data_IF_576352071725
#
_entry.id   IF_576352071725
#
_cell.length_a   1.000
_cell.length_b   1.000
_cell.length_c   1.000
_cell.angle_alpha   90.00
_cell.angle_beta   90.00
_cell.angle_gamma   90.00
#
_symmetry.space_group_name_H-M   'P 1'
#
loop_
_entity.id
_entity.type
_entity.pdbx_description
1 polymer ?
#
# COMPACT_ATOMS: atom_id res chain seq x y z
N UNK A 1 7.83 -2.37 12.93
CA UNK A 1 6.56 -1.60 12.26
C UNK A 1 6.97 -2.19 10.89
N UNK A 2 5.59 -2.61 10.66
CA UNK A 2 5.51 -3.25 9.17
C UNK A 2 6.12 -2.51 7.95
N UNK A 3 6.05 -1.35 7.79
CA UNK A 3 6.87 -0.49 7.22
C UNK A 3 8.89 -0.56 6.93
N UNK A 4 8.94 -0.81 7.80
CA UNK A 4 10.26 -1.04 8.79
C UNK A 4 10.76 -2.24 7.74
N UNK A 5 10.11 -3.38 8.11
CA UNK A 5 9.99 -4.62 7.67
C UNK A 5 10.18 -5.00 6.43
N UNK A 6 9.52 -4.27 5.42
CA UNK A 6 9.27 -4.38 4.04
C UNK A 6 10.42 -3.52 4.10
N UNK A 7 11.41 -2.21 4.26
CA UNK A 7 12.37 -1.86 3.84
C UNK A 7 13.10 -2.50 4.20
N UNK A 8 13.87 -3.37 4.83
CA UNK A 8 14.80 -4.34 5.38
C UNK A 8 14.52 -5.25 4.25
N UNK A 9 13.76 -6.01 3.85
CA UNK A 9 13.36 -6.91 2.80
C UNK A 9 13.91 -6.48 1.55
N UNK A 10 13.54 -5.02 1.23
CA UNK A 10 13.86 -4.45 -0.06
C UNK A 10 15.38 -4.18 -0.14
N UNK A 11 16.12 -4.02 0.98
CA UNK A 11 17.33 -3.34 1.28
C UNK A 11 18.27 -4.60 0.88
N UNK A 12 17.74 -5.72 1.08
CA UNK A 12 18.31 -7.24 0.88
C UNK A 12 18.40 -7.37 -0.50
N UNK A 13 17.76 -7.08 -1.19
CA UNK A 13 17.32 -7.68 -2.56
C UNK A 13 18.09 -6.56 -3.17
N UNK A 14 17.83 -5.11 -2.75
CA UNK A 14 18.84 -4.25 -3.93
C UNK A 14 20.38 -4.10 -3.93
N UNK A 15 20.22 -4.66 -2.88
CA UNK A 15 21.71 -4.71 -2.25
C UNK A 15 22.50 -5.52 -3.22
N UNK A 16 22.60 -6.88 -3.51
CA UNK A 16 22.65 -7.21 -4.85
C UNK A 16 22.68 -7.23 -6.29
N UNK A 17 21.79 -6.12 -6.56
CA UNK A 17 21.29 -5.44 -7.66
C UNK A 17 22.37 -4.27 -7.88
N UNK A 18 22.91 -3.53 -7.09
CA UNK A 18 23.49 -1.86 -7.27
C UNK A 18 23.12 -0.97 -7.20
N UNK A 19 21.84 -0.79 -6.65
CA UNK A 19 20.63 0.18 -7.21
C UNK A 19 20.16 1.18 -5.87
N UNK A 20 21.33 1.22 -4.77
CA UNK A 20 20.89 2.09 -3.97
C UNK A 20 21.37 3.50 -4.05
N UNK A 21 21.90 3.85 -5.20
CA UNK A 21 22.44 5.42 -5.49
C UNK A 21 21.04 5.72 -6.50
N UNK A 22 20.56 4.95 -6.82
CA UNK A 22 19.22 5.24 -7.72
C UNK A 22 18.38 6.54 -7.49
N UNK A 23 17.95 7.31 -8.25
CA UNK A 23 17.02 8.17 -7.58
C UNK A 23 15.78 7.92 -7.87
N UNK A 24 15.01 8.67 -6.21
CA UNK A 24 13.42 8.26 -5.99
C UNK A 24 13.12 9.34 -6.57
N UNK A 25 11.65 9.76 -7.31
CA UNK A 25 11.58 11.23 -7.85
C UNK A 25 9.81 11.22 -6.83
N UNK A 26 9.56 12.03 -6.47
CA UNK A 26 8.18 12.15 -6.15
C UNK A 26 7.63 13.29 -6.29
N UNK A 27 6.26 13.22 -7.41
CA UNK A 27 5.34 14.16 -7.64
C UNK A 27 3.89 14.34 -7.48
N UNK A 28 3.56 15.50 -7.50
CA UNK A 28 2.15 15.90 -7.41
C UNK A 28 1.63 15.42 -8.43
N UNK A 29 0.05 14.18 -8.54
CA UNK A 29 -0.96 13.97 -9.61
C UNK A 29 -1.83 14.63 -9.87
N UNK A 30 -1.71 15.46 -10.03
CA UNK A 30 -3.15 16.37 -10.48
C UNK A 30 -4.67 15.96 -11.43
N UNK A 31 -5.86 15.85 -11.29
CA UNK A 31 -6.32 14.99 -11.82
C UNK A 31 -6.21 13.51 -11.74
N UNK A 32 -6.20 13.08 -11.24
CA UNK A 32 -5.50 11.49 -11.13
C UNK A 32 -6.52 10.94 -10.54
N UNK A 33 -7.36 9.66 -10.85
CA UNK A 33 -8.09 9.04 -10.38
C UNK A 33 -7.80 7.89 -9.26
N UNK A 34 -8.29 8.02 -7.77
CA UNK A 34 -7.93 7.16 -6.79
C UNK A 34 -8.63 5.92 -7.15
N UNK A 35 -7.87 5.20 -6.68
CA UNK A 35 -8.32 3.44 -5.74
C UNK A 35 -10.09 4.04 -4.94
N UNK A 36 -10.76 3.06 -5.53
CA UNK A 36 -12.43 3.39 -4.75
C UNK A 36 -12.15 2.43 -3.48
N UNK A 37 -10.91 1.81 -2.57
CA UNK A 37 -10.57 1.66 -1.36
C UNK A 37 -9.43 2.44 -0.89
N UNK A 38 -9.21 3.83 -1.13
CA UNK A 38 -8.16 4.89 -1.00
C UNK A 38 -8.92 6.14 -1.11
N UNK A 39 -8.75 7.04 -0.20
CA UNK A 39 -9.45 8.56 -0.60
C UNK A 39 -7.96 9.49 -0.45
N UNK A 40 -8.27 11.02 -1.17
CA UNK A 40 -7.77 11.93 -1.48
C UNK A 40 -6.90 12.57 -2.39
N UNK A 41 -5.65 12.84 -2.28
CA UNK A 41 -4.71 13.35 -3.27
C UNK A 41 -3.77 12.42 -3.36
N UNK A 42 -3.35 11.68 -4.88
CA UNK A 42 -2.70 11.04 -5.73
C UNK A 42 -1.18 11.93 -5.98
N UNK A 43 -0.15 11.13 -5.59
CA UNK A 43 1.32 11.40 -5.78
C UNK A 43 2.26 9.90 -6.30
N UNK A 44 2.66 10.24 -7.64
CA UNK A 44 3.25 9.94 -7.98
C UNK A 44 4.62 9.33 -8.11
N UNK A 45 5.19 8.18 -7.96
CA UNK A 45 6.64 8.18 -7.54
C UNK A 45 7.50 7.28 -8.44
N UNK A 46 8.63 7.49 -9.11
CA UNK A 46 9.04 7.65 -9.83
C UNK A 46 10.62 6.80 -9.67
N UNK A 47 10.41 5.40 -10.13
CA UNK A 47 12.31 4.78 -9.91
C UNK A 47 12.39 4.24 -11.30
N UNK A 48 13.46 3.90 -12.18
CA UNK A 48 13.98 3.43 -12.86
C UNK A 48 13.31 3.11 -14.32
N UNK A 49 12.60 4.58 -14.67
CA UNK A 49 11.32 4.51 -15.68
C UNK A 49 9.93 3.89 -15.71
N UNK A 50 9.93 3.58 -14.14
CA UNK A 50 8.53 3.15 -13.76
C UNK A 50 8.12 3.96 -12.69
N UNK A 51 6.67 4.58 -12.61
CA UNK A 51 5.71 5.03 -11.95
C UNK A 51 4.88 4.53 -11.00
N UNK A 52 4.67 4.49 -9.93
CA UNK A 52 3.65 4.09 -8.89
C UNK A 52 3.22 5.28 -8.52
N UNK A 53 1.32 5.14 -8.50
CA UNK A 53 0.41 6.05 -7.87
C UNK A 53 0.34 5.54 -6.51
N UNK A 54 0.43 6.01 -5.63
CA UNK A 54 0.31 5.80 -4.11
C UNK A 54 -0.96 7.37 -3.52
N UNK A 55 -2.50 7.33 -2.91
CA UNK A 55 -3.14 8.40 -2.78
C UNK A 55 -3.04 8.27 -1.15
N UNK A 56 -3.77 9.44 -0.86
CA UNK A 56 -3.70 9.71 0.96
C UNK A 56 -4.78 10.95 0.96
N UNK A 57 -5.56 10.90 2.02
CA UNK A 57 -6.41 11.55 2.66
C UNK A 57 -5.74 12.80 3.04
N UNK A 58 -4.70 12.38 4.28
CA UNK A 58 -3.95 13.53 5.16
C UNK A 58 -2.74 14.01 4.68
N UNK A 59 -1.98 13.56 3.67
CA UNK A 59 -0.78 14.00 3.50
C UNK A 59 -1.11 15.03 1.87
N UNK A 60 -0.42 16.19 2.68
CA UNK A 60 -0.54 17.06 1.46
C UNK A 60 1.16 16.65 0.51
N UNK A 61 0.27 17.20 -0.74
CA UNK A 61 1.39 16.78 -2.01
C UNK A 61 2.71 17.12 -2.05
N UNK A 62 3.70 16.71 -2.37
CA UNK A 62 5.30 17.28 -2.18
C UNK A 62 6.19 17.11 -3.55
N UNK A 63 7.04 17.94 -4.35
CA UNK A 63 7.62 17.20 -5.16
C UNK A 63 9.22 16.97 -4.01
N UNK A 64 9.92 15.98 -4.49
CA UNK A 64 11.52 15.79 -4.01
C UNK A 64 11.80 15.01 -4.55
N UNK A 65 13.34 14.67 -4.97
CA UNK A 65 14.22 13.78 -5.41
C UNK A 65 15.13 13.31 -4.43
N UNK A 66 15.76 11.97 -4.07
CA UNK A 66 15.94 11.65 -3.16
C UNK A 66 16.78 10.43 -3.89
N UNK A 67 17.49 9.80 -2.95
CA UNK A 67 18.30 8.75 -2.91
C UNK A 67 17.88 7.28 -2.31
N UNK A 68 17.41 5.93 -3.59
CA UNK A 68 16.97 5.00 -2.77
C UNK A 68 17.71 4.42 -1.19
N UNK A 69 19.02 4.46 -0.70
CA UNK A 69 19.63 4.73 0.35
C UNK A 69 19.04 5.54 1.51
N UNK A 70 18.69 6.67 0.94
CA UNK A 70 17.97 7.20 1.44
C UNK A 70 16.58 6.59 3.06
N UNK A 71 16.12 5.82 1.91
CA UNK A 71 14.86 5.13 2.09
C UNK A 71 15.46 4.20 3.46
N UNK A 72 16.29 3.73 3.25
CA UNK A 72 17.08 2.41 4.51
C UNK A 72 16.78 3.15 5.90
N UNK A 73 17.42 4.03 5.87
CA UNK A 73 17.30 5.00 6.89
C UNK A 73 16.49 6.12 7.73
N UNK A 74 15.44 6.13 6.56
CA UNK A 74 14.26 7.38 7.10
C UNK A 74 13.48 7.09 8.22
N UNK A 75 13.40 8.08 8.76
CA UNK A 75 12.94 8.12 9.91
C UNK A 75 11.36 8.07 9.65
N UNK A 76 10.50 7.42 10.11
CA UNK A 76 8.90 7.00 9.44
C UNK A 76 8.00 7.44 10.83
N UNK A 77 8.78 8.95 11.16
CA UNK A 77 7.82 9.83 12.31
C UNK A 77 6.72 10.25 11.62
N UNK A 78 6.38 10.93 10.81
CA UNK A 78 5.21 11.50 9.98
C UNK A 78 4.67 10.42 9.14
N UNK A 79 3.46 11.50 8.85
CA UNK A 79 2.51 10.70 7.51
C UNK A 79 3.00 10.83 6.28
N UNK A 80 4.03 12.05 6.19
CA UNK A 80 4.60 12.24 5.02
C UNK A 80 5.44 11.13 4.88
N UNK A 81 6.35 10.98 5.45
CA UNK A 81 7.68 10.07 5.66
C UNK A 81 7.01 8.74 5.24
N UNK A 82 6.41 8.00 6.18
CA UNK A 82 5.29 6.98 5.97
C UNK A 82 4.49 6.67 4.47
N UNK A 83 3.98 7.29 4.03
CA UNK A 83 3.37 7.44 2.71
C UNK A 83 4.61 7.34 1.58
N UNK A 84 5.63 8.45 1.91
CA UNK A 84 6.37 7.96 0.68
C UNK A 84 6.80 6.70 0.79
N UNK A 85 7.75 6.26 2.05
CA UNK A 85 8.29 4.92 1.82
C UNK A 85 7.14 3.86 1.33
N UNK A 86 6.00 3.87 1.66
CA UNK A 86 4.91 2.79 0.85
C UNK A 86 4.96 3.31 -0.48
N UNK A 87 5.23 4.38 -1.13
CA UNK A 87 5.38 4.33 -2.85
C UNK A 87 6.37 3.94 -3.48
N UNK A 88 7.88 4.31 -2.48
CA UNK A 88 8.77 3.92 -3.00
C UNK A 88 9.19 2.64 -2.83
N UNK A 89 8.61 1.66 -1.53
CA UNK A 89 8.56 0.13 -1.98
C UNK A 89 7.63 -0.11 -3.30
N UNK A 90 6.35 0.40 -3.61
CA UNK A 90 5.67 -0.11 -4.32
C UNK A 90 6.63 0.06 -5.67
N UNK A 91 6.69 1.18 -6.21
CA UNK A 91 7.91 1.45 -7.29
C UNK A 91 8.96 0.79 -7.54
N UNK A 92 9.53 0.47 -6.73
CA UNK A 92 10.92 -0.20 -6.78
C UNK A 92 10.64 -1.68 -6.73
N UNK A 93 9.59 -2.39 -6.05
CA UNK A 93 9.15 -3.89 -6.40
C UNK A 93 8.72 -3.97 -7.47
N UNK A 94 7.47 -3.03 -8.25
CA UNK A 94 7.72 -2.95 -9.69
C UNK A 94 8.42 -2.49 -10.52
N UNK A 95 9.67 -1.75 -10.97
CA UNK A 95 10.73 -2.15 -11.51
C UNK A 95 11.43 -3.52 -11.40
N UNK A 96 11.56 -4.10 -10.32
CA UNK A 96 12.41 -5.42 -10.08
C UNK A 96 11.29 -6.48 -10.31
N UNK A 97 9.79 -5.89 -10.93
CA UNK A 97 9.51 -7.03 -11.19
C UNK A 97 8.76 -8.20 -10.44
N UNK A 98 8.45 -7.85 -9.62
CA UNK A 98 8.38 -8.64 -7.88
C UNK A 98 6.59 -8.48 -7.84
N UNK A 99 6.35 -7.06 -8.16
CA UNK A 99 4.96 -6.49 -8.37
C UNK A 99 4.38 -6.08 -9.59
N UNK A 100 3.31 -6.14 -10.16
CA UNK A 100 2.79 -5.56 -11.26
C UNK A 100 1.04 -4.50 -11.03
N UNK A 101 1.19 -4.32 -9.50
CA UNK A 101 0.14 -3.56 -9.49
C UNK A 101 0.35 -2.12 -8.69
N UNK A 102 0.72 -1.82 -9.16
CA UNK A 102 1.94 -0.13 -8.65
C UNK A 102 0.77 1.03 -8.55
N UNK A 103 -0.47 1.02 -9.58
CA UNK A 103 -1.33 2.37 -9.81
C UNK A 103 -2.30 1.41 -9.48
N UNK A 104 -3.73 2.76 -9.44
CA UNK A 104 -5.20 2.19 -9.51
C UNK A 104 -5.51 1.39 -10.72
N UNK A 105 -6.69 1.01 -11.11
CA UNK A 105 -7.10 0.37 -11.85
C UNK A 105 -7.88 1.44 -12.32
N UNK A 106 -8.19 1.19 -14.34
CA UNK A 106 -9.09 1.90 -14.92
C UNK A 106 -10.47 2.33 -14.21
N UNK A 107 -10.83 3.90 -14.36
CA UNK A 107 -12.36 4.10 -13.98
C UNK A 107 -13.79 2.71 -14.03
N UNK A 108 -13.39 2.74 -15.40
CA UNK A 108 -14.44 1.43 -16.08
C UNK A 108 -14.27 0.37 -15.20
N UNK A 109 -13.19 0.13 -14.44
CA UNK A 109 -13.43 -1.80 -14.01
C UNK A 109 -13.43 -1.20 -12.39
N UNK A 110 -13.90 0.19 -12.21
CA UNK A 110 -14.25 0.18 -10.10
C UNK A 110 -15.15 -0.63 -9.40
N UNK A 111 -16.56 -0.95 -10.68
CA UNK A 111 -17.73 -1.83 -10.08
C UNK A 111 -16.90 -3.20 -10.11
N UNK A 112 -16.40 -3.45 -11.08
CA UNK A 112 -15.96 -5.04 -11.15
C UNK A 112 -15.18 -5.53 -9.99
N UNK A 113 -14.23 -4.14 -10.04
CA UNK A 113 -13.14 -4.18 -8.60
C UNK A 113 -13.94 -4.91 -7.25
N UNK A 114 -15.16 -4.09 -7.02
CA UNK A 114 -15.34 -4.22 -5.84
C UNK A 114 -16.41 -5.23 -5.96
N UNK A 115 -17.58 -5.77 -7.02
CA UNK A 115 -17.84 -6.72 -6.75
C UNK A 115 -17.03 -8.13 -7.02
N UNK A 116 -15.95 -8.30 -7.58
CA UNK A 116 -14.86 -8.98 -7.24
C UNK A 116 -14.17 -9.37 -5.72
N UNK A 117 -14.27 -8.27 -5.12
CA UNK A 117 -13.87 -8.46 -3.54
C UNK A 117 -14.90 -8.85 -2.80
N UNK A 118 -16.13 -8.62 -2.93
CA UNK A 118 -17.31 -9.04 -2.31
C UNK A 118 -17.29 -10.27 -2.44
N UNK A 119 -17.39 -11.02 -3.78
CA UNK A 119 -17.08 -12.40 -3.97
C UNK A 119 -16.11 -12.98 -3.73
N UNK A 120 -14.81 -12.73 -3.49
CA UNK A 120 -13.46 -12.98 -2.77
C UNK A 120 -14.28 -13.45 -1.30
N UNK A 121 -14.25 -12.18 -0.37
CA UNK A 121 -14.98 -12.72 0.93
C UNK A 121 -15.92 -13.93 1.11
N UNK A 122 -16.91 -14.34 0.15
CA UNK A 122 -17.74 -15.34 0.22
C UNK A 122 -18.16 -15.57 1.33
N UNK A 123 -19.15 -14.30 1.75
CA UNK A 123 -19.92 -13.58 3.28
C UNK A 123 -19.17 -14.39 4.50
N UNK A 124 -17.70 -14.20 4.78
CA UNK A 124 -17.48 -13.82 5.64
C UNK A 124 -17.81 -12.97 6.77
N UNK A 125 -17.50 -12.67 8.12
CA UNK A 125 -17.37 -11.79 8.60
C UNK A 125 -16.27 -10.66 8.35
N UNK A 126 -16.83 -9.73 8.08
CA UNK A 126 -15.00 -8.66 7.62
C UNK A 126 -15.17 -7.37 8.64
N UNK A 127 -13.95 -7.50 9.28
CA UNK A 127 -13.46 -5.57 9.43
C UNK A 127 -12.75 -5.29 8.92
N UNK A 128 -12.97 -3.93 8.32
CA UNK A 128 -12.47 -2.96 7.45
C UNK A 128 -11.83 -2.26 8.63
N UNK A 129 -10.21 -2.17 8.49
CA UNK A 129 -9.90 -1.28 9.41
C UNK A 129 -10.10 0.19 8.93
N UNK A 130 -10.42 1.12 9.74
CA UNK A 130 -10.45 2.23 9.52
C UNK A 130 -11.14 2.94 8.31
N UNK A 131 -11.78 2.17 7.79
CA UNK A 131 -12.85 2.22 6.43
C UNK A 131 -14.02 1.68 6.48
N UNK A 132 -14.88 1.69 5.31
CA UNK A 132 -16.03 1.02 5.50
C UNK A 132 -16.75 0.75 3.57
N UNK A 133 -16.52 -0.50 3.46
CA UNK A 133 -16.49 -1.22 2.04
C UNK A 133 -18.09 -1.91 1.73
N UNK A 134 -19.16 -0.84 0.75
CA UNK A 134 -19.95 -1.26 0.80
C UNK A 134 -20.11 -2.37 0.47
N UNK A 135 -21.41 -3.47 0.89
CA UNK A 135 -21.47 -4.59 0.52
C UNK A 135 -20.66 -5.99 0.88
N UNK A 136 -19.90 -5.58 1.78
CA UNK A 136 -19.34 -6.87 2.68
C UNK A 136 -20.47 -6.78 3.67
N UNK A 137 -20.08 -8.53 4.47
CA UNK A 137 -20.72 -8.47 6.09
C UNK A 137 -19.92 -7.84 6.87
N UNK A 138 -20.01 -6.77 7.56
CA UNK A 138 -18.95 -5.82 8.19
C UNK A 138 -19.50 -6.52 9.63
N UNK A 139 -18.11 -6.26 10.66
CA UNK A 139 -18.41 -6.75 12.55
C UNK A 139 -17.81 -5.44 12.40
N UNK A 140 -18.08 -4.83 13.90
CA UNK A 140 -17.54 -3.79 14.75
C UNK A 140 -16.19 -4.19 15.46
N UNK A 141 -15.77 -5.45 15.68
CA UNK A 141 -15.13 -5.69 16.12
C UNK A 141 -14.39 -6.75 15.48
N UNK A 142 -12.64 -6.56 15.67
CA UNK A 142 -12.00 -6.92 14.78
C UNK A 142 -11.79 -8.52 15.25
N UNK A 143 -12.20 -9.08 16.97
CA UNK A 143 -12.21 -10.18 17.36
C UNK A 143 -13.03 -11.51 16.83
N UNK A 144 -14.45 -10.49 16.26
CA UNK A 144 -15.62 -11.30 15.71
C UNK A 144 -15.37 -11.51 14.54
N UNK A 145 -14.29 -10.89 13.37
CA UNK A 145 -13.80 -10.89 12.05
C UNK A 145 -12.87 -12.37 11.94
N UNK A 146 -13.74 -13.32 10.60
CA UNK A 146 -12.83 -14.28 9.86
C UNK A 146 -11.68 -13.41 9.15
N UNK A 147 -12.26 -12.11 9.02
CA UNK A 147 -11.51 -11.28 7.62
C UNK A 147 -10.73 -10.18 8.03
N UNK A 148 -9.85 -9.71 8.45
CA UNK A 148 -9.31 -8.25 8.54
C UNK A 148 -8.81 -7.75 6.84
N UNK A 149 -9.50 -6.73 6.46
CA UNK A 149 -9.40 -6.35 5.38
C UNK A 149 -8.52 -4.15 5.86
N UNK A 150 -7.55 -4.41 5.13
CA UNK A 150 -6.86 -3.16 4.87
C UNK A 150 -6.31 -2.58 3.98
N UNK A 151 -6.69 -1.05 4.04
CA UNK A 151 -6.76 -0.42 2.52
C UNK A 151 -6.02 0.96 2.74
N UNK A 152 -5.10 1.18 1.63
CA UNK A 152 -4.59 2.39 1.63
C UNK A 152 -4.47 3.63 2.83
N UNK A 153 -5.68 4.12 3.19
CA UNK A 153 -6.00 4.94 4.07
C UNK A 153 -4.97 4.50 5.20
N UNK A 154 -5.18 3.24 5.91
CA UNK A 154 -4.10 2.68 7.01
C UNK A 154 -2.76 2.80 7.01
N UNK A 155 -2.12 3.65 5.79
CA UNK A 155 -0.47 3.56 5.74
C UNK A 155 -0.29 5.08 6.58
N UNK A 156 -0.97 5.96 6.92
CA UNK A 156 -0.57 7.15 7.33
C UNK A 156 -0.69 7.26 8.86
N UNK A 157 -1.46 6.31 9.67
CA UNK A 157 -1.66 6.44 11.19
C UNK A 157 -0.40 5.35 11.28
N UNK A 158 0.28 6.17 12.56
CA UNK A 158 1.81 4.90 13.16
C UNK A 158 0.59 4.20 13.91
N UNK A 159 -0.28 4.77 14.73
CA UNK A 159 -1.06 3.72 15.53
C UNK A 159 -1.73 2.51 14.99
N UNK A 160 -2.47 2.66 13.73
CA UNK A 160 -2.83 1.68 12.77
C UNK A 160 -1.50 0.68 12.15
N UNK A 161 -0.48 1.68 11.86
CA UNK A 161 0.65 0.65 11.23
C UNK A 161 1.33 -0.24 12.80
N UNK A 162 1.15 0.49 13.63
CA UNK A 162 0.94 -0.83 14.78
C UNK A 162 0.18 -1.93 15.34
N UNK A 163 -1.23 -1.52 15.41
CA UNK A 163 -2.08 -2.52 14.81
C UNK A 163 -2.42 -3.44 14.70
N UNK A 164 -1.85 -2.67 12.88
CA UNK A 164 -1.57 -4.43 11.46
C UNK A 164 -0.26 -4.79 12.18
N UNK A 165 0.88 -4.74 13.02
CA UNK A 165 1.61 -5.22 12.93
C UNK A 165 1.31 -6.29 13.96
N UNK A 166 -0.17 -6.10 15.13
CA UNK A 166 0.06 -6.70 16.15
C UNK A 166 -1.12 -7.69 15.89
N UNK A 167 -1.75 -7.67 14.58
CA UNK A 167 -3.05 -8.16 14.37
C UNK A 167 -2.08 -9.36 13.09
N UNK A 168 -0.99 -9.21 12.66
CA UNK A 168 -0.32 -10.49 11.85
C UNK A 168 0.30 -11.14 12.93
N UNK A 169 1.18 -10.41 14.27
CA UNK A 169 1.53 -11.05 14.68
C UNK A 169 0.82 -12.01 15.48
N UNK A 170 -0.61 -12.15 15.83
CA UNK A 170 -1.33 -12.80 16.48
C UNK A 170 -1.84 -13.69 15.66
N UNK A 171 -1.32 -13.74 14.46
CA UNK A 171 -2.44 -14.77 13.00
C UNK A 171 -3.85 -14.47 12.38
N UNK A 172 -4.02 -13.22 12.63
CA UNK A 172 -5.53 -12.99 12.01
C UNK A 172 -5.30 -13.05 10.73
N UNK A 173 -6.35 -13.66 9.68
CA UNK A 173 -6.48 -13.74 8.44
C UNK A 173 -6.68 -12.20 8.19
N UNK A 174 -5.82 -11.66 7.21
CA UNK A 174 -5.47 -10.29 6.90
C UNK A 174 -5.22 -10.06 5.19
N UNK A 175 -6.04 -9.32 4.61
CA UNK A 175 -6.10 -8.96 3.15
C UNK A 175 -5.80 -7.59 2.75
N UNK A 176 -4.76 -7.28 2.45
CA UNK A 176 -4.47 -5.96 2.05
C UNK A 176 -4.59 -5.46 0.76
N UNK A 177 -5.17 -4.28 0.71
CA UNK A 177 -6.47 -4.02 -0.59
C UNK A 177 -6.13 -3.05 -1.00
N UNK A 178 -5.51 -2.67 -2.49
CA UNK A 178 -5.11 -1.47 -3.29
C UNK A 178 -3.35 -1.48 -3.80
N UNK A 179 -3.31 -0.70 -4.89
CA UNK A 179 -2.04 -0.80 -5.56
C UNK A 179 -1.11 -0.03 -4.06
N UNK A 180 -1.66 0.87 -3.07
CA UNK A 180 -0.45 0.91 -1.80
C UNK A 180 0.11 0.36 -1.00
N UNK A 181 -0.58 -0.84 -0.75
CA UNK A 181 -0.13 -2.07 -0.05
C UNK A 181 0.84 -2.95 -0.76
N UNK A 182 0.90 -2.97 -1.99
CA UNK A 182 1.60 -3.84 -3.33
C UNK A 182 2.85 -4.66 -3.15
N UNK A 183 3.21 -3.06 -2.91
CA UNK A 183 5.29 -3.04 -2.58
C UNK A 183 5.28 -3.78 -0.99
N UNK A 184 4.63 -3.41 -0.06
CA UNK A 184 5.03 -3.84 1.56
C UNK A 184 4.15 -5.24 1.44
N UNK A 185 3.24 -5.41 0.66
CA UNK A 185 3.01 -7.19 0.81
C UNK A 185 3.62 -8.20 0.19
N UNK A 186 4.18 -7.84 -1.33
CA UNK A 186 4.75 -8.34 -1.98
C UNK A 186 6.54 -8.51 -1.39
N UNK A 187 7.13 -7.96 -0.73
CA UNK A 187 8.09 -8.10 0.60
C UNK A 187 8.05 -8.55 1.38
N UNK A 188 6.79 -8.70 2.02
CA UNK A 188 6.59 -9.87 2.89
C UNK A 188 5.74 -10.85 2.94
N UNK A 189 5.68 -11.01 1.52
CA UNK A 189 4.65 -12.49 1.33
C UNK A 189 3.82 -12.46 2.24
N UNK A 190 2.88 -11.51 2.14
CA UNK A 190 1.22 -10.88 2.59
C UNK A 190 0.28 -10.89 1.56
N UNK A 191 -1.12 -12.03 1.63
CA UNK A 191 -2.07 -11.32 1.35
C UNK A 191 -2.55 -10.86 0.69
N UNK A 192 -2.45 -9.74 -0.64
CA UNK A 192 -2.68 -8.87 -1.32
C UNK A 192 -4.06 -9.08 -2.20
N UNK A 193 -4.89 -8.02 -2.62
CA UNK A 193 -6.22 -7.88 -3.43
C UNK A 193 -6.08 -6.54 -4.01
N UNK A 194 -5.49 -6.82 -5.65
CA UNK A 194 -5.51 -5.54 -6.45
C UNK A 194 -5.59 -6.59 -8.19
N UNK A 195 -6.74 -7.00 -8.25
CA UNK A 195 -6.94 -7.71 -9.52
C UNK A 195 -6.90 -6.60 -10.33
N UNK A 196 -7.39 -5.01 -10.54
CA UNK A 196 -7.41 -4.43 -11.39
C UNK A 196 -6.19 -3.58 -12.41
N UNK A 197 -5.83 -3.47 -10.87
CA UNK A 197 -4.41 -2.51 -10.31
C UNK A 197 -3.19 -3.03 -11.91
N UNK A 198 -2.98 -1.33 -12.38
CA UNK A 198 -2.21 -1.24 -13.24
C UNK A 198 -0.40 -1.10 -12.83
#
# INVERSE_FOLDING_TARGET
MILNNAISALKTVIHDIGCESCDLKYVPLQDHHTCQFCHGKCMGIEFGGKQACICSSSVSLFSARVKLSDLFDAPLKSDKTRVAAAGALTVVSGFLMLNRKISPCSPCDLDNCRLALIKRCGGQQVYVLESNIVGLNQVESVEDADLVIITGDSIVSMDTLIKIGSLIEVGKNILFVGPEWSGVSTLLNLDHWCPYGQ
#
